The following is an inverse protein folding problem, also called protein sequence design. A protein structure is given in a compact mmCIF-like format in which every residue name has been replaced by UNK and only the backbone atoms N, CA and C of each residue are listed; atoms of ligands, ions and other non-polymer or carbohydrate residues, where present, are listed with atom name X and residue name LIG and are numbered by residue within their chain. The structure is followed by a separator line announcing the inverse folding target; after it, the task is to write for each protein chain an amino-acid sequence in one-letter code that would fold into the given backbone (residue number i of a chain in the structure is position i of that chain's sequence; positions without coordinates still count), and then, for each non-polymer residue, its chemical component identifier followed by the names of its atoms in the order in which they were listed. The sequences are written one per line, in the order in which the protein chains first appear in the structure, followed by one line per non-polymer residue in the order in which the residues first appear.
data_IF_948043764899
#
_entry.id   IF_948043764899
#
_cell.length_a   1.000
_cell.length_b   1.000
_cell.length_c   1.000
_cell.angle_alpha   90.00
_cell.angle_beta   90.00
_cell.angle_gamma   90.00
#
_symmetry.space_group_name_H-M   'P 1'
#
loop_
_entity.id
_entity.type
_entity.pdbx_description
1 polymer ?
#
# COMPACT_ATOMS: atom_id res chain seq x y z
N UNK A 1 7.98 -5.45 18.37
CA UNK A 1 7.51 -4.39 18.06
C UNK A 1 6.21 -3.65 19.24
N UNK A 2 5.90 -4.08 20.41
CA UNK A 2 5.84 -3.04 21.48
C UNK A 2 6.45 -2.28 22.08
N UNK A 3 8.03 -2.75 22.55
CA UNK A 3 9.16 -2.32 22.86
C UNK A 3 9.61 -0.79 21.82
N UNK A 4 9.85 -1.51 20.93
CA UNK A 4 9.90 -0.34 19.68
C UNK A 4 9.37 0.40 19.21
N UNK A 5 7.78 0.73 19.11
CA UNK A 5 7.10 1.47 19.16
C UNK A 5 6.99 2.46 20.58
N UNK A 6 7.07 2.18 21.60
CA UNK A 6 7.26 2.79 22.87
C UNK A 6 8.41 3.58 22.89
N UNK A 7 9.45 3.30 22.14
CA UNK A 7 10.45 3.47 22.26
C UNK A 7 10.64 4.96 21.01
N UNK A 8 9.92 4.74 19.77
CA UNK A 8 9.72 5.91 19.33
C UNK A 8 8.59 6.78 19.80
N UNK A 9 8.20 6.85 21.02
CA UNK A 9 7.03 7.62 21.39
C UNK A 9 5.39 7.42 21.39
N UNK A 10 5.07 6.23 21.00
CA UNK A 10 3.96 6.35 20.63
C UNK A 10 3.10 5.83 22.33
N UNK A 11 1.96 5.70 22.55
CA UNK A 11 0.90 4.98 23.28
C UNK A 11 0.74 3.68 22.47
N UNK A 12 1.18 2.57 23.37
CA UNK A 12 0.87 1.34 22.65
C UNK A 12 -0.16 0.34 23.44
N UNK A 13 -1.19 0.17 22.42
CA UNK A 13 -2.40 -0.65 23.23
C UNK A 13 -1.93 -2.12 22.70
N UNK A 14 -1.61 -2.97 23.25
CA UNK A 14 -1.53 -4.56 22.74
C UNK A 14 -2.72 -5.18 22.99
N UNK A 15 -3.92 -5.68 21.81
CA UNK A 15 -4.96 -6.76 21.53
C UNK A 15 -3.89 -7.89 21.53
N UNK A 16 -4.91 -9.00 22.10
CA UNK A 16 -4.32 -10.49 21.89
C UNK A 16 -5.48 -11.18 21.83
N UNK A 17 -5.40 -12.31 20.74
CA UNK A 17 -6.20 -13.55 20.39
C UNK A 17 -7.81 -12.92 21.10
N UNK A 18 -8.42 -12.17 20.70
CA UNK A 18 -9.45 -11.48 20.71
C UNK A 18 -10.64 -12.04 19.91
N UNK A 19 -11.96 -11.92 20.13
CA UNK A 19 -12.97 -12.57 19.33
C UNK A 19 -13.28 -11.70 18.31
N UNK A 20 -14.20 -11.49 17.51
CA UNK A 20 -13.92 -10.75 16.50
C UNK A 20 -15.30 -9.70 16.94
N UNK A 21 -16.02 -9.56 17.54
CA UNK A 21 -16.58 -8.79 18.28
C UNK A 21 -15.81 -8.25 19.58
N UNK A 22 -15.36 -8.65 20.22
CA UNK A 22 -14.43 -7.85 21.21
C UNK A 22 -13.26 -6.81 20.52
N UNK A 23 -12.81 -7.66 19.28
CA UNK A 23 -11.96 -6.82 18.64
C UNK A 23 -12.00 -5.25 17.81
N UNK A 24 -13.65 -5.47 17.54
CA UNK A 24 -14.43 -4.50 17.00
C UNK A 24 -14.83 -3.85 18.04
N UNK A 25 -15.22 -4.00 19.70
CA UNK A 25 -15.31 -2.81 20.30
C UNK A 25 -13.99 -2.19 21.01
N UNK A 26 -12.54 -2.61 20.93
CA UNK A 26 -11.39 -2.67 20.94
C UNK A 26 -11.35 -1.56 20.09
N UNK A 27 -10.94 -1.86 18.89
CA UNK A 27 -10.71 -0.80 17.49
C UNK A 27 -11.48 0.43 17.76
N UNK A 28 -13.29 0.57 18.04
CA UNK A 28 -13.67 1.61 18.08
C UNK A 28 -13.40 2.55 19.57
N UNK A 29 -13.60 1.83 20.68
CA UNK A 29 -12.75 2.70 21.87
C UNK A 29 -11.01 3.32 21.63
N UNK A 30 -10.40 2.71 20.83
CA UNK A 30 -9.12 3.45 20.15
C UNK A 30 -9.31 4.23 19.71
N UNK A 31 -10.18 4.48 18.50
CA UNK A 31 -10.48 5.32 17.67
C UNK A 31 -11.21 6.86 18.33
N UNK A 32 -12.43 6.50 19.11
CA UNK A 32 -12.91 7.35 20.25
C UNK A 32 -11.95 8.17 20.87
N UNK A 33 -10.61 7.42 21.01
CA UNK A 33 -9.95 8.00 22.10
C UNK A 33 -8.62 8.79 21.57
N UNK A 34 -8.85 8.86 20.40
CA UNK A 34 -7.73 9.54 19.41
C UNK A 34 -8.44 10.87 19.70
N UNK A 35 -7.70 12.19 19.93
CA UNK A 35 -7.69 13.37 19.98
C UNK A 35 -6.24 14.03 18.69
N UNK A 36 -6.82 15.41 19.02
CA UNK A 36 -6.00 16.39 17.42
C UNK A 36 -4.25 16.02 17.72
N UNK A 37 -4.02 16.27 19.06
CA UNK A 37 -2.61 16.30 19.70
C UNK A 37 -1.89 14.91 18.84
N UNK A 38 -2.47 13.88 18.69
CA UNK A 38 -1.21 12.76 18.16
C UNK A 38 -0.71 13.58 16.93
N UNK A 39 0.22 13.01 15.87
CA UNK A 39 1.31 12.98 15.01
C UNK A 39 0.55 12.31 13.88
N UNK A 40 0.25 11.25 14.55
CA UNK A 40 -0.22 9.60 13.31
C UNK A 40 -0.44 8.70 14.52
N UNK A 41 -1.24 7.67 13.12
CA UNK A 41 -2.16 6.41 14.00
C UNK A 41 -1.14 5.33 13.44
N UNK A 42 -0.54 4.59 14.09
CA UNK A 42 0.16 2.77 13.23
C UNK A 42 -0.82 1.79 14.36
N UNK A 43 -1.41 0.82 13.44
CA UNK A 43 -1.40 -0.08 13.65
C UNK A 43 -1.02 -1.15 13.00
N UNK A 44 -0.42 -2.50 13.68
CA UNK A 44 -0.01 -3.38 13.49
C UNK A 44 -0.82 -4.61 13.82
N UNK A 45 -1.19 -5.39 13.12
CA UNK A 45 -1.75 -7.03 12.73
C UNK A 45 -0.91 -7.89 12.37
N UNK A 46 -0.78 -8.77 13.07
CA UNK A 46 -0.64 -10.12 13.34
C UNK A 46 -1.51 -11.30 13.39
N UNK A 47 -1.59 -11.88 12.52
CA UNK A 47 -3.11 -13.42 12.76
C UNK A 47 -2.56 -13.93 11.43
N UNK A 48 -3.44 -15.12 11.26
CA UNK A 48 -3.93 -15.71 9.92
C UNK A 48 -4.57 -14.59 8.86
N UNK A 49 -4.54 -14.80 7.75
CA UNK A 49 -5.34 -14.09 6.61
C UNK A 49 -5.49 -15.02 5.34
N UNK A 50 -6.89 -14.49 4.42
CA UNK A 50 -6.83 -15.29 3.32
C UNK A 50 -7.28 -14.00 2.29
N UNK A 51 -7.19 -14.23 1.11
CA UNK A 51 -7.95 -13.18 0.21
C UNK A 51 -9.78 -14.51 0.03
N UNK A 52 -10.83 -13.48 0.21
CA UNK A 52 -11.94 -13.97 -0.32
C UNK A 52 -12.76 -13.67 -1.26
N UNK A 53 -13.51 -14.38 -1.87
CA UNK A 53 -14.61 -13.76 -3.22
C UNK A 53 -15.32 -12.73 -2.40
N UNK A 54 -15.34 -11.45 -3.38
CA UNK A 54 -15.90 -10.55 -3.19
C UNK A 54 -17.79 -10.62 -3.12
N UNK A 55 -18.51 -11.28 -2.67
CA UNK A 55 -19.96 -11.68 -2.27
C UNK A 55 -20.58 -10.52 -2.97
N UNK A 56 -20.69 -9.77 -2.86
CA UNK A 56 -21.33 -8.55 -3.22
C UNK A 56 -21.24 -7.78 -4.52
N UNK A 57 -20.03 -8.35 -5.41
CA UNK A 57 -19.98 -7.96 -7.00
C UNK A 57 -19.38 -9.17 -7.49
N UNK A 58 -19.93 -10.08 -7.59
CA UNK A 58 -19.77 -11.21 -8.15
C UNK A 58 -20.33 -11.15 -9.97
N UNK A 59 -20.11 -10.08 -10.45
CA UNK A 59 -20.24 -9.91 -11.89
C UNK A 59 -19.11 -11.05 -12.68
N UNK A 60 -19.71 -11.91 -13.44
CA UNK A 60 -19.20 -13.00 -14.23
C UNK A 60 -17.96 -12.55 -15.23
N UNK A 61 -17.79 -10.80 -15.24
CA UNK A 61 -16.21 -10.88 -15.65
C UNK A 61 -15.52 -9.88 -14.92
N UNK A 62 -15.29 -9.98 -13.43
CA UNK A 62 -14.23 -9.46 -12.40
C UNK A 62 -14.42 -10.27 -11.01
N UNK A 63 -13.34 -11.09 -10.64
CA UNK A 63 -12.56 -11.81 -10.08
C UNK A 63 -12.96 -10.68 -8.67
N UNK A 64 -13.30 -10.02 -8.26
CA UNK A 64 -12.84 -9.30 -7.08
C UNK A 64 -12.82 -10.17 -6.04
N UNK A 65 -11.34 -9.80 -5.12
CA UNK A 65 -11.55 -10.25 -3.21
C UNK A 65 -11.06 -9.23 -2.46
N UNK A 66 -11.63 -9.66 -1.45
CA UNK A 66 -11.55 -9.10 -0.45
C UNK A 66 -10.46 -9.78 1.03
N UNK A 67 -9.36 -8.70 1.39
CA UNK A 67 -8.29 -9.61 2.47
C UNK A 67 -9.04 -9.28 3.80
N UNK A 68 -9.25 -10.70 4.02
CA UNK A 68 -9.73 -10.99 5.05
C UNK A 68 -8.66 -11.23 6.74
N UNK A 69 -8.69 -10.63 7.65
CA UNK A 69 -8.15 -11.32 8.95
C UNK A 69 -8.84 -12.42 9.98
N UNK A 70 -7.90 -13.39 10.15
CA UNK A 70 -9.13 -14.52 11.31
C UNK A 70 -8.89 -13.39 12.84
N UNK A 71 -10.06 -14.27 13.60
CA UNK A 71 -10.05 -13.68 15.11
C UNK A 71 -10.24 -14.99 15.58
N UNK A 72 -10.09 -15.28 16.85
CA UNK A 72 -10.61 -16.62 17.80
C UNK A 72 -11.93 -17.49 16.90
N UNK A 73 -12.82 -16.76 16.40
CA UNK A 73 -14.27 -17.12 16.05
C UNK A 73 -15.00 -16.76 14.56
N UNK A 74 -14.01 -16.14 13.88
CA UNK A 74 -14.60 -15.82 12.73
C UNK A 74 -13.22 -15.23 11.37
N UNK A 75 -14.02 -14.31 11.24
CA UNK A 75 -12.88 -13.52 10.71
C UNK A 75 -13.42 -11.94 10.28
N UNK A 76 -12.85 -10.77 9.66
CA UNK A 76 -13.06 -9.43 9.54
C UNK A 76 -12.34 -9.10 8.48
N UNK A 77 -13.22 -8.48 7.73
CA UNK A 77 -12.56 -7.69 6.57
C UNK A 77 -11.54 -6.60 7.00
N UNK A 78 -10.38 -6.19 6.13
CA UNK A 78 -9.47 -5.99 6.51
C UNK A 78 -9.74 -4.35 6.20
N UNK A 79 -10.67 -4.21 4.89
CA UNK A 79 -11.51 -3.03 4.73
C UNK A 79 -12.34 -2.55 6.09
N UNK A 80 -13.24 -3.04 6.60
CA UNK A 80 -13.92 -2.99 7.79
C UNK A 80 -12.85 -2.20 8.92
N UNK A 81 -11.18 -2.47 9.24
CA UNK A 81 -10.56 -1.86 9.80
C UNK A 81 -10.05 -0.60 9.42
N UNK A 82 -9.95 -0.71 8.34
CA UNK A 82 -8.98 0.45 7.16
C UNK A 82 -10.14 1.87 7.67
N UNK A 83 -11.65 1.47 7.58
CA UNK A 83 -12.23 2.85 6.81
C UNK A 83 -12.68 3.48 8.25
N UNK A 84 -12.86 2.72 9.86
CA UNK A 84 -12.65 3.55 10.62
C UNK A 84 -11.96 4.22 10.93
N UNK A 85 -10.64 4.06 10.61
CA UNK A 85 -9.60 5.40 10.64
C UNK A 85 -9.16 6.10 9.52
N UNK A 86 -10.28 6.34 8.72
CA UNK A 86 -10.45 7.09 7.17
C UNK A 86 -10.63 8.82 7.69
N UNK A 87 -10.80 9.52 7.03
CA UNK A 87 -11.31 11.20 6.82
C UNK A 87 -12.54 10.90 7.38
N UNK A 88 -13.48 9.75 6.95
CA UNK A 88 -14.75 9.99 7.67
C UNK A 88 -14.88 9.36 9.01
N UNK A 89 -14.17 8.26 9.17
CA UNK A 89 -14.41 7.78 10.43
C UNK A 89 -13.19 8.13 11.41
N UNK A 90 -12.70 8.68 11.34
CA UNK A 90 -11.89 9.46 12.41
C UNK A 90 -11.30 11.09 12.30
N UNK A 91 -11.90 11.71 12.27
CA UNK A 91 -11.66 13.67 11.97
C UNK A 91 -10.83 13.50 12.88
N UNK A 92 -10.27 13.27 13.81
CA UNK A 92 -9.08 13.69 14.21
C UNK A 92 -7.09 13.27 13.97
N UNK A 93 -7.76 12.80 12.54
CA UNK A 93 -6.69 11.87 11.64
C UNK A 93 -6.83 12.50 10.43
N UNK A 94 -7.25 13.53 10.57
CA UNK A 94 -7.59 14.03 8.81
C UNK A 94 -6.31 15.18 8.70
N UNK A 95 -5.43 14.98 7.61
CA UNK A 95 -4.22 14.99 7.27
C UNK A 95 -3.06 14.33 7.93
N UNK A 96 -2.85 13.83 8.77
CA UNK A 96 -2.34 12.91 9.41
C UNK A 96 -1.80 11.33 8.83
N UNK A 97 -0.97 10.96 8.91
CA UNK A 97 -0.26 9.86 8.52
C UNK A 97 -1.00 7.87 9.42
N UNK A 98 -1.35 7.41 8.46
CA UNK A 98 -2.32 6.37 8.96
C UNK A 98 -1.34 5.02 8.66
N UNK A 99 -1.09 4.79 9.48
CA UNK A 99 0.24 3.57 8.70
C UNK A 99 -0.33 2.37 9.26
N UNK A 100 -0.19 1.20 8.53
CA UNK A 100 -0.95 -0.53 9.29
C UNK A 100 0.52 -1.35 8.05
N UNK A 101 0.55 -2.16 9.12
CA UNK A 101 1.08 -3.32 8.74
C UNK A 101 0.52 -4.59 9.07
N UNK A 102 0.25 -5.31 8.13
CA UNK A 102 -0.39 -6.71 7.75
C UNK A 102 0.54 -7.75 8.02
N UNK A 103 0.92 -8.53 8.44
CA UNK A 103 1.58 -9.91 9.18
C UNK A 103 0.17 -10.73 8.64
N UNK A 104 -0.24 -11.63 7.71
CA UNK A 104 -1.16 -12.14 7.61
C UNK A 104 -0.94 -12.73 5.95
N UNK A 105 -1.45 -14.31 5.75
CA UNK A 105 -1.59 -14.48 4.55
C UNK A 105 -2.49 -13.65 3.87
N UNK A 106 -2.32 -13.86 2.45
CA UNK A 106 -3.06 -13.52 1.08
C UNK A 106 -3.12 -14.62 0.46
N UNK A 107 -2.74 -15.59 -0.11
CA UNK A 107 -3.24 -16.89 -0.42
C UNK A 107 -5.08 -17.07 -0.28
N UNK A 108 -5.35 -17.49 -1.78
CA UNK A 108 -6.76 -17.53 -1.71
C UNK A 108 -7.48 -18.81 -1.34
N UNK A 109 -8.63 -19.05 -0.84
CA UNK A 109 -8.55 -20.42 -0.04
C UNK A 109 -9.04 -21.30 -1.36
N UNK A 110 -8.82 -22.26 -0.84
CA UNK A 110 -9.12 -23.52 -2.13
C UNK A 110 -8.54 -23.33 -3.44
N UNK A 111 -7.61 -22.48 -3.39
CA UNK A 111 -6.54 -22.53 -4.53
C UNK A 111 -5.92 -23.47 -5.11
N UNK A 112 -4.88 -23.81 -5.91
CA UNK A 112 -3.77 -24.84 -6.35
C UNK A 112 -2.77 -23.92 -5.11
N UNK A 113 -2.27 -25.11 -4.34
CA UNK A 113 -0.99 -24.66 -3.32
C UNK A 113 0.14 -24.40 -3.91
N UNK A 114 0.65 -25.04 -5.28
CA UNK A 114 1.16 -24.54 -6.26
C UNK A 114 1.86 -22.95 -6.33
N UNK A 115 0.54 -22.41 -6.34
CA UNK A 115 0.37 -21.17 -6.92
C UNK A 115 0.09 -20.06 -5.64
N UNK A 116 0.22 -20.76 -4.43
CA UNK A 116 0.20 -19.90 -3.24
C UNK A 116 1.85 -19.22 -2.90
N UNK A 117 2.88 -19.86 -3.23
CA UNK A 117 4.10 -19.68 -3.06
C UNK A 117 4.84 -19.18 -3.90
N UNK A 118 6.01 -17.92 -3.71
CA UNK A 118 6.82 -17.15 -4.41
C UNK A 118 8.09 -17.98 -3.94
N UNK A 119 8.11 -18.78 -5.73
CA UNK A 119 9.75 -19.94 -5.58
C UNK A 119 10.82 -18.57 -5.40
N UNK A 120 10.34 -17.13 -5.66
CA UNK A 120 11.64 -16.35 -6.15
C UNK A 120 12.82 -16.63 -7.24
N UNK A 121 12.94 -15.76 -7.60
CA UNK A 121 13.84 -15.32 -8.97
C UNK A 121 15.09 -14.78 -8.32
N UNK A 122 16.02 -15.59 -9.01
CA UNK A 122 17.83 -15.29 -8.99
C UNK A 122 18.43 -13.72 -9.79
N UNK A 123 18.22 -12.88 -8.81
CA UNK A 123 18.81 -11.51 -9.18
C UNK A 123 19.56 -11.49 -9.63
N UNK A 124 21.02 -11.41 -10.48
CA UNK A 124 22.07 -10.74 -10.33
C UNK A 124 22.22 -9.31 -10.32
N UNK A 125 22.83 -8.92 -9.29
CA UNK A 125 23.21 -7.79 -8.62
C UNK A 125 24.72 -7.53 -9.46
N UNK A 126 24.65 -6.88 -10.76
CA UNK A 126 25.68 -6.00 -11.32
C UNK A 126 25.58 -4.41 -9.99
N UNK A 127 26.56 -5.12 -9.45
CA UNK A 127 27.11 -3.75 -8.57
C UNK A 127 28.14 -2.86 -9.83
N UNK A 128 26.95 -2.06 -10.92
CA UNK A 128 27.75 -1.30 -11.77
C UNK A 128 27.80 -0.01 -10.37
N UNK A 129 29.00 0.78 -10.07
CA UNK A 129 29.34 1.86 -9.21
C UNK A 129 28.77 3.08 -10.19
N UNK A 130 27.57 2.85 -10.15
CA UNK A 130 26.54 4.50 -10.75
C UNK A 130 27.18 5.36 -10.10
N UNK A 131 28.10 6.07 -11.08
CA UNK A 131 28.98 7.77 -10.38
C UNK A 131 27.82 8.49 -9.95
N UNK A 132 28.06 9.10 -9.25
CA UNK A 132 26.67 10.25 -8.63
C UNK A 132 26.53 11.47 -9.81
N UNK A 133 27.25 11.27 -11.24
CA UNK A 133 27.46 12.12 -12.09
C UNK A 133 26.45 10.94 -13.07
N UNK A 134 25.59 10.13 -13.35
CA UNK A 134 25.18 9.62 -14.05
C UNK A 134 23.86 9.77 -13.55
N UNK A 135 23.46 10.02 -12.49
CA UNK A 135 21.65 9.75 -12.10
C UNK A 135 21.06 11.37 -13.61
N UNK A 136 20.46 10.71 -14.29
CA UNK A 136 19.73 11.57 -15.02
C UNK A 136 18.76 12.48 -13.97
N UNK A 137 19.20 14.02 -13.72
CA UNK A 137 18.16 15.05 -13.57
C UNK A 137 17.54 14.90 -14.23
N UNK A 138 16.38 14.91 -13.59
CA UNK A 138 15.08 15.34 -14.36
C UNK A 138 14.42 16.52 -13.95
N UNK A 139 14.62 17.49 -14.51
CA UNK A 139 14.28 18.73 -14.61
C UNK A 139 12.97 18.82 -14.84
N UNK A 140 12.17 18.85 -13.81
CA UNK A 140 10.69 19.22 -14.01
C UNK A 140 10.55 20.46 -14.33
N UNK A 141 10.36 20.96 -15.69
CA UNK A 141 9.33 21.65 -16.07
C UNK A 141 8.67 21.71 -15.61
N UNK A 142 8.00 23.05 -14.21
CA UNK A 142 6.29 23.07 -14.34
C UNK A 142 5.81 24.11 -15.33
N UNK A 143 5.20 23.30 -15.48
CA UNK A 143 4.11 24.10 -16.49
C UNK A 143 3.33 24.50 -15.40
N UNK A 144 3.38 25.33 -15.11
CA UNK A 144 2.55 26.77 -14.46
C UNK A 144 2.10 27.50 -15.89
N UNK A 145 0.68 27.83 -15.22
CA UNK A 145 0.08 28.76 -16.05
C UNK A 145 -0.93 27.28 -16.96
N UNK A 146 -2.01 27.19 -16.34
CA UNK A 146 -3.60 27.32 -17.33
C UNK A 146 -4.11 28.38 -16.51
N UNK A 147 -3.98 29.52 -17.43
CA UNK A 147 -4.54 30.78 -17.29
C UNK A 147 -5.75 30.83 -17.65
N UNK A 148 -6.95 30.88 -16.39
CA UNK A 148 -8.31 31.12 -16.90
C UNK A 148 -8.03 32.80 -17.23
N UNK A 149 -9.51 32.97 -18.36
CA UNK A 149 -9.42 34.64 -18.94
C UNK A 149 -8.73 35.06 -19.51
N UNK A 150 -9.10 34.86 -20.94
CA UNK A 150 -9.69 35.73 -21.99
C UNK A 150 -9.53 35.76 -23.24
N UNK A 151 -10.59 35.13 -24.43
CA UNK A 151 -10.88 35.63 -25.35
C UNK A 151 -12.02 36.41 -25.75
N UNK A 152 -12.83 37.29 -25.07
CA UNK A 152 -13.51 37.66 -25.81
C UNK A 152 -12.82 38.58 -27.17
N UNK A 153 -13.46 37.71 -28.16
CA UNK A 153 -13.44 38.27 -29.54
C UNK A 153 -13.69 37.31 -30.43
N UNK A 154 -15.04 36.85 -30.44
CA UNK A 154 -16.03 36.29 -31.64
C UNK A 154 -17.32 36.23 -31.27
N UNK A 155 -17.89 37.43 -31.05
CA UNK A 155 -19.29 37.80 -31.26
C UNK A 155 -19.53 38.51 -32.58
N UNK A 156 -20.16 37.79 -33.68
CA UNK A 156 -21.13 38.30 -34.60
C UNK A 156 -21.74 37.28 -34.82
N UNK A 157 -23.83 37.50 -34.41
CA UNK A 157 -25.11 37.35 -35.22
C UNK A 157 -25.32 35.51 -35.16
N UNK A 158 -25.70 34.77 -34.17
CA UNK A 158 -27.47 34.68 -34.87
C UNK A 158 -28.11 34.62 -33.62
N UNK A 159 -28.90 35.59 -33.16
CA UNK A 159 -30.30 35.86 -32.66
C UNK A 159 -31.18 34.39 -31.89
N UNK A 160 -31.75 34.64 -30.99
CA UNK A 160 -33.40 34.74 -30.66
C UNK A 160 -33.43 33.19 -30.29
N UNK A 161 -34.43 33.09 -29.20
CA UNK A 161 -35.80 32.65 -28.98
C UNK A 161 -36.45 31.13 -28.30
N UNK A 162 -36.61 31.20 -27.26
CA UNK A 162 -37.57 30.89 -26.44
C UNK A 162 -37.36 29.25 -25.98
N UNK A 163 -38.08 28.83 -24.33
CA UNK A 163 -38.03 27.98 -23.71
C UNK A 163 -38.66 27.41 -24.32
N UNK A 164 -39.03 25.79 -22.94
CA UNK A 164 -40.00 24.85 -22.72
C UNK A 164 -39.85 23.70 -23.43
N UNK A 165 -39.44 22.77 -22.67
CA UNK A 165 -39.89 21.44 -22.78
C UNK A 165 -38.94 20.12 -23.35
N UNK A 166 -39.11 18.90 -22.59
CA UNK A 166 -38.57 17.31 -22.82
C UNK A 166 -36.92 17.10 -23.20
N UNK A 167 -36.06 16.53 -21.75
CA UNK A 167 -35.02 15.82 -21.84
C UNK A 167 -35.37 14.68 -21.50
N UNK A 168 -35.95 13.99 -22.16
CA UNK A 168 -35.60 11.93 -22.05
C UNK A 168 -33.72 11.88 -22.19
N UNK A 169 -33.70 11.51 -20.92
CA UNK A 169 -32.30 10.96 -20.83
C UNK A 169 -32.03 9.87 -21.17
N UNK A 170 -31.84 9.82 -22.99
CA UNK A 170 -31.15 8.32 -23.43
C UNK A 170 -29.67 8.43 -22.90
N UNK A 171 -29.41 7.66 -22.39
CA UNK A 171 -27.96 7.05 -21.97
C UNK A 171 -27.09 6.39 -23.44
N UNK A 172 -26.29 7.70 -23.70
CA UNK A 172 -25.29 7.37 -24.98
C UNK A 172 -24.06 6.42 -24.56
N UNK A 173 -24.22 5.13 -24.94
CA UNK A 173 -23.63 4.15 -24.47
C UNK A 173 -22.10 4.24 -25.34
N UNK A 174 -21.04 5.06 -25.16
CA UNK A 174 -19.97 5.32 -25.59
C UNK A 174 -18.68 5.92 -25.29
N UNK A 175 -18.99 5.98 -24.41
CA UNK A 175 -17.48 6.06 -23.31
C UNK A 175 -16.87 5.55 -22.45
N UNK A 176 -16.74 4.04 -22.79
CA UNK A 176 -15.54 3.12 -22.54
C UNK A 176 -14.40 2.86 -23.40
N UNK A 177 -13.91 4.11 -23.74
CA UNK A 177 -12.83 4.02 -24.28
C UNK A 177 -11.84 3.64 -22.92
N UNK A 178 -11.03 2.75 -23.41
CA UNK A 178 -9.74 2.50 -22.64
C UNK A 178 -8.79 3.50 -22.39
N UNK A 179 -8.28 4.21 -21.87
CA UNK A 179 -6.79 4.63 -22.01
C UNK A 179 -5.65 3.59 -21.94
N UNK A 180 -5.56 3.76 -23.19
CA UNK A 180 -4.19 3.49 -23.96
C UNK A 180 -3.11 3.61 -22.74
N UNK A 181 -2.03 3.51 -22.05
CA UNK A 181 -0.98 3.69 -21.68
C UNK A 181 -0.12 3.73 -22.78
N UNK A 182 0.57 5.10 -23.19
CA UNK A 182 1.65 5.40 -24.01
C UNK A 182 3.01 4.90 -24.12
N UNK A 183 2.69 3.47 -24.89
CA UNK A 183 4.20 2.61 -25.08
C UNK A 183 4.56 3.11 -26.54
N UNK A 184 4.96 4.29 -26.80
CA UNK A 184 5.48 4.25 -27.96
C UNK A 184 6.41 3.68 -28.14
N UNK A 185 6.25 3.30 -29.25
CA UNK A 185 7.22 1.89 -30.02
C UNK A 185 8.97 2.26 -30.00
N UNK A 186 9.28 0.46 -30.11
CA UNK A 186 10.66 0.26 -31.22
C UNK A 186 10.24 0.19 -32.36
N UNK A 187 11.33 0.62 -33.24
CA UNK A 187 10.75 0.37 -34.40
C UNK A 187 11.11 -1.50 -34.73
N UNK A 188 9.78 -1.49 -35.64
CA UNK A 188 10.03 -3.19 -36.18
C UNK A 188 10.66 -3.07 -37.16
N UNK A 189 12.13 -4.06 -37.16
CA UNK A 189 12.34 -4.62 -38.41
C UNK A 189 12.29 -6.12 -38.56
N UNK A 190 11.49 -6.00 -39.83
CA UNK A 190 11.63 -7.56 -40.52
C UNK A 190 10.34 -8.48 -40.27
N UNK A 191 9.75 -8.44 -41.35
CA UNK A 191 8.51 -9.05 -41.80
C UNK A 191 8.52 -10.65 -41.28
N UNK A 192 7.69 -11.05 -40.34
CA UNK A 192 7.29 -12.38 -39.77
C UNK A 192 5.70 -12.55 -39.86
N UNK A 193 5.57 -13.30 -41.14
CA UNK A 193 4.23 -13.60 -41.26
C UNK A 193 3.43 -14.83 -39.87
N UNK A 194 2.68 -13.58 -39.05
CA UNK A 194 1.82 -14.24 -38.20
C UNK A 194 0.59 -15.13 -37.96
N UNK A 195 1.29 -16.27 -38.50
CA UNK A 195 0.02 -17.32 -38.15
C UNK A 195 -1.29 -16.76 -37.63
N UNK A 196 -2.81 -16.67 -38.25
CA UNK A 196 -3.79 -16.22 -37.25
C UNK A 196 -4.08 -17.61 -36.39
N UNK A 197 -3.27 -17.49 -35.34
CA UNK A 197 -2.98 -18.21 -33.86
C UNK A 197 -4.83 -17.53 -33.21
N UNK A 198 -5.90 -18.63 -33.02
CA UNK A 198 -6.81 -18.62 -31.94
C UNK A 198 -6.49 -17.16 -30.80
N UNK A 199 -7.36 -16.10 -31.14
CA UNK A 199 -7.31 -15.39 -29.84
C UNK A 199 -8.20 -15.93 -28.79
N UNK A 200 -6.99 -16.65 -28.02
CA UNK A 200 -7.70 -16.83 -26.41
C UNK A 200 -8.46 -15.64 -25.60
N UNK A 201 -9.60 -15.96 -25.64
CA UNK A 201 -10.25 -14.66 -24.67
C UNK A 201 -9.63 -14.45 -23.26
N UNK A 202 -9.23 -12.87 -23.28
CA UNK A 202 -8.10 -12.66 -22.18
C UNK A 202 -8.65 -13.25 -20.76
N UNK A 203 -7.93 -13.99 -19.76
CA UNK A 203 -8.37 -14.35 -18.58
C UNK A 203 -9.09 -13.26 -18.06
N UNK A 204 -10.11 -13.27 -16.97
CA UNK A 204 -10.65 -12.23 -16.43
C UNK A 204 -9.65 -11.67 -15.48
N UNK A 205 -8.83 -10.56 -14.95
CA UNK A 205 -7.92 -10.68 -14.29
C UNK A 205 -8.56 -10.69 -12.73
N UNK A 206 -8.04 -11.18 -11.62
CA UNK A 206 -8.43 -10.95 -10.51
C UNK A 206 -7.70 -10.02 -9.51
N UNK A 207 -8.70 -9.17 -8.99
CA UNK A 207 -8.00 -8.53 -8.19
C UNK A 207 -8.25 -7.81 -6.91
N UNK A 208 -7.40 -8.44 -5.69
CA UNK A 208 -7.84 -7.99 -4.41
C UNK A 208 -8.19 -6.18 -3.82
N UNK A 209 -9.21 -6.19 -3.77
CA UNK A 209 -9.23 -4.21 -3.41
C UNK A 209 -8.42 -3.88 -1.98
N UNK A 210 -8.09 -3.73 -1.67
CA UNK A 210 -7.24 -2.64 -0.68
C UNK A 210 -7.61 -1.30 -0.88
N UNK A 211 -8.57 -0.69 0.72
CA UNK A 211 -8.76 0.29 0.40
C UNK A 211 -7.01 1.15 0.87
N UNK A 212 -7.28 2.05 0.35
CA UNK A 212 -6.01 2.97 0.77
C UNK A 212 -6.75 4.57 0.40
N UNK A 213 -6.82 5.31 1.53
CA UNK A 213 -7.45 6.22 1.60
C UNK A 213 -6.53 7.66 1.60
N UNK A 214 -6.50 8.74 1.76
CA UNK A 214 -5.85 9.84 1.58
C UNK A 214 -4.97 9.45 2.99
N UNK A 215 -3.68 10.04 3.00
CA UNK A 215 -2.31 9.99 3.83
C UNK A 215 -2.50 8.42 4.35
N UNK A 216 -3.01 7.29 3.68
CA UNK A 216 -2.94 5.78 4.66
C UNK A 216 -1.73 5.41 3.90
N UNK A 217 -0.85 4.35 4.56
CA UNK A 217 0.24 3.38 4.14
C UNK A 217 -0.43 1.89 4.75
N UNK A 218 -0.79 1.14 3.77
CA UNK A 218 -0.83 0.07 4.03
C UNK A 218 0.42 -1.22 3.84
N UNK A 219 1.14 -2.09 4.68
CA UNK A 219 1.70 -2.81 4.10
C UNK A 219 1.90 -4.15 4.67
N UNK A 220 1.51 -5.17 3.62
CA UNK A 220 1.42 -6.45 3.63
C UNK A 220 2.96 -7.54 3.82
N UNK A 221 2.60 -8.39 4.99
CA UNK A 221 3.65 -9.50 4.66
C UNK A 221 3.93 -10.53 3.39
N UNK A 222 3.11 -10.50 2.08
CA UNK A 222 2.88 -11.14 1.27
C UNK A 222 1.88 -10.39 0.11
N UNK A 223 2.46 -10.80 -1.31
CA UNK A 223 1.75 -10.37 -2.46
C UNK A 223 0.37 -10.46 -2.60
N UNK A 224 -0.25 -10.15 -3.12
CA UNK A 224 -1.75 -10.96 -3.18
C UNK A 224 -1.71 -11.86 -3.74
N UNK A 225 -2.79 -12.95 -3.36
CA UNK A 225 -2.63 -14.74 -3.76
C UNK A 225 -1.48 -15.87 -3.27
N UNK A 226 -0.65 -15.12 -2.00
CA UNK A 226 0.54 -15.38 -1.84
C UNK A 226 0.14 -15.71 -0.20
N UNK A 227 1.06 -16.52 0.46
CA UNK A 227 1.88 -16.88 1.60
C UNK A 227 2.49 -15.84 2.44
N UNK A 228 1.91 -15.55 3.67
CA UNK A 228 2.72 -14.68 4.41
C UNK A 228 3.43 -15.96 5.46
N UNK A 229 5.10 -15.89 5.68
CA UNK A 229 5.70 -16.92 6.29
C UNK A 229 6.27 -15.97 8.01
N UNK A 230 6.39 -17.11 9.03
CA UNK A 230 7.01 -17.23 9.99
C UNK A 230 7.82 -18.26 10.39
N UNK A 231 8.74 -17.73 11.04
CA UNK A 231 9.79 -18.81 11.88
C UNK A 231 9.56 -19.05 12.82
N UNK A 232 9.89 -20.00 13.92
CA UNK A 232 9.83 -20.41 15.26
C UNK A 232 10.96 -19.17 15.61
N UNK A 233 10.53 -18.92 17.20
CA UNK A 233 11.82 -17.94 17.62
C UNK A 233 12.16 -16.52 17.44
N UNK A 234 11.71 -16.33 15.60
CA UNK A 234 11.52 -14.74 15.22
C UNK A 234 10.34 -14.01 14.90
N UNK A 235 9.17 -14.79 14.79
CA UNK A 235 7.97 -14.59 14.57
C UNK A 235 7.65 -14.55 13.34
N UNK A 236 6.62 -13.72 12.78
CA UNK A 236 6.38 -13.28 11.20
C UNK A 236 7.42 -12.47 10.88
N UNK A 237 7.89 -13.09 9.46
CA UNK A 237 8.82 -12.31 8.64
C UNK A 237 8.94 -10.74 8.19
N UNK A 238 7.62 -10.14 8.01
CA UNK A 238 7.38 -8.26 7.94
C UNK A 238 7.93 -8.15 9.26
N UNK A 239 7.00 -8.68 10.36
CA UNK A 239 7.32 -8.29 11.76
C UNK A 239 9.10 -8.23 12.01
N UNK A 240 9.29 -9.22 11.95
CA UNK A 240 11.20 -9.44 12.01
C UNK A 240 11.74 -8.36 11.55
N UNK A 241 11.81 -8.24 10.10
CA UNK A 241 12.08 -7.14 9.12
C UNK A 241 11.67 -6.10 9.53
N UNK A 242 10.80 -4.94 10.28
CA UNK A 242 10.69 -4.21 10.28
C UNK A 242 11.55 -3.60 11.87
N UNK A 243 10.88 -4.92 12.83
CA UNK A 243 12.08 -4.48 14.15
C UNK A 243 13.36 -4.70 13.93
N UNK A 244 13.84 -5.53 12.93
CA UNK A 244 14.81 -5.21 12.74
C UNK A 244 16.07 -4.13 12.57
N UNK A 245 15.00 -3.41 10.98
CA UNK A 245 15.47 -2.07 10.28
C UNK A 245 15.04 -0.88 11.08
N UNK A 246 14.40 -0.66 12.10
CA UNK A 246 14.04 -0.03 12.33
C UNK A 246 14.96 0.42 13.71
N UNK A 247 15.31 -0.76 14.40
CA UNK A 247 16.10 -1.24 15.92
C UNK A 247 17.73 -0.47 14.91
N UNK A 248 17.87 -1.00 13.70
CA UNK A 248 19.20 -0.75 13.17
C UNK A 248 19.16 1.53 13.37
N UNK A 249 18.37 1.49 12.27
CA UNK A 249 17.86 2.96 12.85
C UNK A 249 18.04 4.06 14.14
N UNK A 250 18.05 3.28 15.09
CA UNK A 250 17.20 3.76 16.76
C UNK A 250 18.87 3.63 17.33
N UNK A 251 19.65 3.21 16.60
CA UNK A 251 21.70 3.26 16.40
C UNK A 251 22.24 4.61 16.08
N UNK A 252 21.17 5.02 14.88
CA UNK A 252 21.78 6.10 14.08
C UNK A 252 20.92 7.31 13.56
N UNK A 253 21.22 8.23 13.46
CA UNK A 253 20.74 9.56 13.22
C UNK A 253 19.35 9.45 12.37
N UNK A 254 18.03 9.82 12.89
CA UNK A 254 16.98 9.38 12.41
C UNK A 254 16.53 10.65 11.57
N UNK A 255 16.83 10.35 10.27
CA UNK A 255 16.82 11.59 9.55
C UNK A 255 16.31 10.69 7.70
N UNK A 256 15.66 9.74 8.18
CA UNK A 256 15.46 9.14 7.02
C UNK A 256 13.99 8.86 7.18
N UNK A 257 13.47 9.20 5.50
CA UNK A 257 11.60 9.77 5.29
C UNK A 257 11.67 7.42 5.29
N UNK A 258 10.00 7.06 6.11
CA UNK A 258 9.75 6.13 6.27
C UNK A 258 9.88 5.18 4.71
N UNK A 259 9.32 5.51 3.37
CA UNK A 259 9.17 4.87 2.31
C UNK A 259 10.37 4.28 2.15
N UNK A 260 11.52 5.32 2.11
CA UNK A 260 13.30 5.03 2.35
C UNK A 260 13.03 3.37 3.15
N UNK A 261 13.34 3.43 4.58
CA UNK A 261 12.63 2.55 5.58
C UNK A 261 12.29 1.61 4.83
N UNK A 262 10.87 1.65 5.01
CA UNK A 262 10.36 0.23 4.04
C UNK A 262 10.67 -0.31 3.35
N UNK A 263 11.73 0.49 1.91
CA UNK A 263 12.30 -0.24 1.20
C UNK A 263 13.72 -0.96 1.81
N UNK A 264 14.13 -0.57 2.74
CA UNK A 264 15.01 -1.20 3.84
C UNK A 264 14.22 -2.48 3.83
N UNK A 265 13.17 -2.68 4.90
CA UNK A 265 12.49 -3.78 4.86
C UNK A 265 11.88 -4.70 4.10
N UNK A 266 11.44 -4.22 2.84
CA UNK A 266 11.44 -5.22 1.36
C UNK A 266 12.67 -6.03 1.33
N UNK A 267 14.00 -4.96 0.93
CA UNK A 267 15.34 -5.60 1.10
C UNK A 267 16.00 -6.88 1.52
N UNK A 268 15.72 -6.85 3.46
CA UNK A 268 15.64 -7.37 3.75
C UNK A 268 15.26 -8.97 4.09
N UNK A 269 13.57 -8.70 3.75
CA UNK A 269 12.92 -9.56 3.67
C UNK A 269 13.10 -10.31 2.52
N UNK A 270 13.21 -10.05 1.66
CA UNK A 270 13.40 -10.08 0.20
C UNK A 270 15.14 -11.22 0.06
N UNK A 271 15.82 -10.52 0.13
CA UNK A 271 17.69 -11.32 0.49
C UNK A 271 17.13 -12.13 1.92
N UNK A 272 16.78 -11.49 2.72
CA UNK A 272 17.25 -12.15 3.91
C UNK A 272 16.65 -13.82 4.68
N UNK A 273 15.38 -13.25 3.95
CA UNK A 273 14.82 -15.06 4.66
C UNK A 273 14.28 -15.89 3.27
N UNK A 274 14.29 -17.51 3.86
CA UNK A 274 13.84 -18.30 3.17
C UNK A 274 12.73 -19.36 3.60
N UNK A 275 12.00 -19.76 3.74
CA UNK A 275 10.76 -20.70 4.44
C UNK A 275 11.78 -21.89 4.52
N UNK A 276 12.13 -22.76 5.79
CA UNK A 276 12.48 -23.81 6.12
C UNK A 276 11.90 -24.84 6.23
N UNK A 277 11.62 -25.40 5.24
CA UNK A 277 10.16 -26.47 5.03
C UNK A 277 10.44 -27.78 4.45
N UNK A 278 12.00 -28.39 5.16
CA UNK A 278 12.30 -29.71 4.25
C UNK A 278 11.35 -30.66 3.76
N UNK A 279 10.80 -30.95 4.82
CA UNK A 279 9.42 -32.07 4.58
C UNK A 279 8.48 -31.49 3.58
N UNK A 280 8.53 -30.32 2.84
CA UNK A 280 7.21 -30.26 2.27
C UNK A 280 8.30 -29.28 1.07
N UNK A 281 8.85 -30.28 -0.02
CA UNK A 281 9.73 -29.72 -1.14
C UNK A 281 8.63 -28.39 -1.92
N UNK A 282 7.86 -28.15 -2.28
CA UNK A 282 7.27 -27.33 -2.21
C UNK A 282 6.96 -25.80 -1.94
N UNK A 283 7.48 -26.16 -0.75
CA UNK A 283 7.07 -24.81 0.31
C UNK A 283 8.68 -24.45 0.89
N UNK A 284 9.55 -25.43 0.69
CA UNK A 284 11.13 -25.28 0.92
C UNK A 284 11.45 -23.97 0.24
N UNK A 285 12.81 -23.55 0.72
CA UNK A 285 13.55 -21.95 -0.02
C UNK A 285 12.30 -21.34 -0.65
N UNK A 286 10.77 -21.40 -0.51
CA UNK A 286 10.25 -20.22 -0.71
C UNK A 286 10.82 -18.92 -0.14
N UNK A 287 10.05 -17.65 -0.72
CA UNK A 287 10.11 -16.49 -1.16
C UNK A 287 9.10 -15.90 -0.23
N UNK A 288 8.73 -14.23 0.20
CA UNK A 288 7.64 -13.73 0.36
C UNK A 288 8.35 -12.38 0.02
N UNK A 289 7.22 -11.11 -0.74
CA UNK A 289 7.34 -10.14 -1.30
C UNK A 289 6.39 -9.47 -0.59
N UNK A 290 6.67 -8.75 0.03
CA UNK A 290 6.48 -7.68 1.36
C UNK A 290 5.36 -6.65 0.02
N UNK A 291 4.56 -5.97 0.25
CA UNK A 291 3.77 -5.50 -0.62
C UNK A 291 3.51 -3.76 0.12
N UNK A 292 3.25 -2.53 -0.24
CA UNK A 292 3.32 -1.33 0.06
C UNK A 292 2.46 -0.91 -0.80
N UNK A 293 1.02 -0.11 -0.52
CA UNK A 293 0.31 0.27 -0.98
C UNK A 293 0.32 1.71 -0.13
N UNK A 294 0.17 2.98 -0.41
CA UNK A 294 0.41 4.11 0.26
C UNK A 294 -0.65 4.91 -0.22
N UNK A 295 -1.29 6.00 -0.10
CA UNK A 295 -1.59 7.54 -0.39
C UNK A 295 -1.01 8.38 -0.01
N UNK A 296 -0.25 8.43 0.76
CA UNK A 296 0.79 9.31 1.46
C UNK A 296 1.33 10.61 0.57
N UNK A 297 0.98 11.79 1.67
CA UNK A 297 1.09 13.17 0.76
C UNK A 297 2.51 14.15 0.97
N UNK A 298 2.98 13.44 2.17
CA UNK A 298 3.85 13.90 2.60
C UNK A 298 5.18 13.17 2.63
N UNK A 299 6.11 13.36 3.20
CA UNK A 299 7.25 12.53 3.65
C UNK A 299 7.30 12.80 5.17
N UNK A 300 7.76 10.86 5.79
CA UNK A 300 7.20 10.68 7.23
C UNK A 300 8.93 10.51 7.84
N UNK A 301 8.70 11.34 8.84
CA UNK A 301 10.07 10.78 9.60
C UNK A 301 9.59 10.34 10.92
N UNK A 302 10.23 9.00 11.33
CA UNK A 302 9.67 8.46 12.95
C UNK A 302 10.46 8.66 13.77
N UNK A 303 10.62 10.00 14.47
CA UNK A 303 11.82 10.33 15.74
C UNK A 303 11.32 10.03 16.57
N UNK A 304 12.30 9.70 18.10
CA UNK A 304 11.86 9.59 19.66
C UNK A 304 11.45 10.83 19.99
N UNK A 305 10.56 11.06 20.70
CA UNK A 305 10.27 12.16 21.21
C UNK A 305 10.97 12.97 22.56
N UNK A 306 12.39 11.93 22.65
CA UNK A 306 13.56 12.64 23.34
C UNK A 306 14.60 13.35 22.63
N UNK A 307 14.93 12.39 21.50
CA UNK A 307 15.51 13.49 20.37
C UNK A 307 15.46 15.14 19.96
N UNK A 308 13.82 14.82 19.92
CA UNK A 308 13.55 15.95 19.44
C UNK A 308 12.97 17.57 20.40
N UNK A 309 13.56 17.00 21.67
CA UNK A 309 13.59 17.66 22.75
C UNK A 309 14.97 18.49 23.01
N UNK A 310 16.12 17.84 22.68
CA UNK A 310 17.58 17.81 22.55
C UNK A 310 18.06 19.16 21.45
N UNK A 311 17.40 18.81 20.80
CA UNK A 311 17.79 19.73 19.27
C UNK A 311 16.80 21.14 19.36
N UNK A 312 15.95 21.21 20.59
CA UNK A 312 15.30 22.79 20.76
C UNK A 312 16.48 23.32 22.05
N UNK A 313 16.54 22.40 22.38
CA UNK A 313 17.76 23.04 23.12
C UNK A 313 18.88 23.34 22.72
N UNK A 314 19.06 23.11 22.30
CA UNK A 314 20.55 22.85 21.43
C UNK A 314 20.52 24.51 20.15
N UNK A 315 19.15 24.85 20.47
CA UNK A 315 19.10 25.57 18.98
C UNK A 315 19.24 27.44 19.47
N UNK A 316 20.17 27.08 20.86
CA UNK A 316 20.07 28.80 21.15
C UNK A 316 21.44 28.85 20.97
N UNK A 317 21.99 29.34 19.61
CA UNK A 317 23.40 30.06 19.03
C UNK A 317 22.67 31.63 18.69
N UNK A 318 23.24 32.82 19.36
CA UNK A 318 23.81 33.73 19.04
C UNK A 318 23.39 34.43 17.46
N UNK A 319 22.68 35.22 17.40
CA UNK A 319 22.90 36.44 16.99
C UNK A 319 23.31 37.40 17.13
N UNK A 320 24.93 37.86 16.49
CA UNK A 320 25.45 39.06 16.47
C UNK A 320 25.56 39.59 14.85
#
# INVERSE_FOLDING_TARGET
MVKLFKHLGFEVRLLKDLKGQDLWRELIAIQTSITIEYDCFVCVISSHGAELPLSRFWDSQRKLREHVIYTRDGSIPTDKILNIFNDEGCKNLQGKPRIFFIQACRCVMGADEDLDVDKGVDIEVTRTRIHEQDYPVFHFKRRSKYNFDNTKDEVKKASKSDENENCDFILDETLLTTSKADTRGRPEDHHRKVSSGRFHSAEPASFCFIPCHEDFLVMFSSASERIAWSDSGKGGWLMYCIYKVFKGLLNAEFKTDLLYILVGVCDKMARGLAAATPSDPLRNRTKSAATIYHMLTKDIYLQPKHVMKQSVCSGQFEGK
#
